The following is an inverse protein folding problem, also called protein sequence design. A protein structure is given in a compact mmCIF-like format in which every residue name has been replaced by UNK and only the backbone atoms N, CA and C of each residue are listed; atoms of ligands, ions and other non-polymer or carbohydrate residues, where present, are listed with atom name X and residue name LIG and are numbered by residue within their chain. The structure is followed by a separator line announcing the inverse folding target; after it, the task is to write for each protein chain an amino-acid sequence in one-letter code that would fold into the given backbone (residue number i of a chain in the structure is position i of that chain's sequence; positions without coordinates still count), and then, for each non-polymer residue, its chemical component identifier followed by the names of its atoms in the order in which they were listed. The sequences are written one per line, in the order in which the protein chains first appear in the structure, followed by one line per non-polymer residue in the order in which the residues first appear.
data_IF_170476964718
#
_entry.id   IF_170476964718
#
_cell.length_a   1.000
_cell.length_b   1.000
_cell.length_c   1.000
_cell.angle_alpha   90.00
_cell.angle_beta   90.00
_cell.angle_gamma   90.00
#
_symmetry.space_group_name_H-M   'P 1'
#
loop_
_entity.id
_entity.type
_entity.pdbx_description
1 polymer ?
#
# COMPACT_ATOMS: atom_id res chain seq x y z
N UNK A 1 -47.63 4.11 -3.11
CA UNK A 1 -46.36 3.34 -3.86
C UNK A 1 -45.38 4.48 -3.85
N UNK A 2 -44.12 4.80 -3.32
CA UNK A 2 -43.48 5.38 -3.62
C UNK A 2 -41.84 4.75 -4.56
N UNK A 3 -42.27 5.52 -5.63
CA UNK A 3 -41.18 4.75 -6.82
C UNK A 3 -39.60 5.34 -5.92
N UNK A 4 -39.14 4.19 -5.91
CA UNK A 4 -37.77 4.44 -5.35
C UNK A 4 -36.72 4.66 -6.96
N UNK A 5 -36.77 5.86 -6.95
CA UNK A 5 -35.47 6.26 -8.41
C UNK A 5 -34.15 6.45 -7.36
N UNK A 6 -33.48 5.43 -8.28
CA UNK A 6 -31.66 6.31 -7.42
C UNK A 6 -31.54 6.96 -8.91
N UNK A 7 -31.85 8.01 -8.53
CA UNK A 7 -31.17 9.42 -9.65
C UNK A 7 -30.18 9.90 -9.11
N UNK A 8 -29.05 9.42 -9.24
CA UNK A 8 -27.76 9.56 -9.58
C UNK A 8 -26.88 9.23 -10.64
N UNK A 9 -27.48 10.02 -11.57
CA UNK A 9 -26.50 9.80 -13.17
C UNK A 9 -25.28 10.81 -12.96
N UNK A 10 -23.84 9.74 -12.83
CA UNK A 10 -22.68 9.73 -12.45
C UNK A 10 -22.55 11.24 -13.77
N UNK A 11 -21.56 11.78 -13.14
CA UNK A 11 -21.29 13.34 -14.33
C UNK A 11 -20.06 12.75 -15.12
N UNK A 12 -19.95 13.02 -16.53
CA UNK A 12 -18.74 13.04 -17.06
C UNK A 12 -17.54 13.19 -16.52
N UNK A 13 -17.34 13.98 -15.38
CA UNK A 13 -16.31 14.43 -14.59
C UNK A 13 -15.94 13.03 -13.42
N UNK A 14 -16.75 12.54 -12.94
CA UNK A 14 -17.23 10.95 -12.15
C UNK A 14 -16.38 9.81 -13.23
N UNK A 15 -17.01 9.78 -14.14
CA UNK A 15 -17.09 9.20 -14.89
C UNK A 15 -15.78 9.02 -15.69
N UNK A 16 -14.82 9.69 -15.70
CA UNK A 16 -13.42 10.38 -16.27
C UNK A 16 -13.00 9.56 -14.72
N UNK A 17 -12.99 10.51 -13.62
CA UNK A 17 -12.39 9.93 -12.19
C UNK A 17 -12.16 8.27 -11.73
N UNK A 18 -13.86 7.91 -12.43
CA UNK A 18 -13.85 6.81 -12.64
C UNK A 18 -12.64 5.52 -13.15
N UNK A 19 -12.61 6.01 -14.87
CA UNK A 19 -11.74 5.54 -15.88
C UNK A 19 -10.31 5.36 -15.32
N UNK A 20 -10.12 6.88 -14.60
CA UNK A 20 -8.59 6.94 -14.00
C UNK A 20 -8.32 5.99 -13.21
N UNK A 21 -8.71 5.94 -12.22
CA UNK A 21 -8.58 5.22 -11.01
C UNK A 21 -8.48 3.64 -11.53
N UNK A 22 -9.66 3.62 -12.46
CA UNK A 22 -9.04 1.87 -12.96
C UNK A 22 -7.77 1.67 -13.54
N UNK A 23 -7.74 2.79 -14.46
CA UNK A 23 -6.01 2.40 -15.04
C UNK A 23 -4.62 2.44 -13.86
N UNK A 24 -5.41 3.24 -13.01
CA UNK A 24 -4.08 3.36 -11.72
C UNK A 24 -4.44 1.67 -11.24
N UNK A 25 -5.42 1.30 -10.64
CA UNK A 25 -5.43 -0.43 -10.74
C UNK A 25 -4.81 -1.04 -11.48
N UNK A 26 -4.56 -1.02 -12.96
CA UNK A 26 -4.75 -1.98 -13.80
C UNK A 26 -2.66 -1.88 -13.73
N UNK A 27 -2.36 -0.53 -13.51
CA UNK A 27 -1.40 -0.35 -13.24
C UNK A 27 -0.58 -1.04 -12.15
N UNK A 28 -0.93 -0.51 -10.85
CA UNK A 28 -0.59 -1.43 -9.57
C UNK A 28 -0.40 -2.83 -9.68
N UNK A 29 -1.77 -3.80 -10.18
CA UNK A 29 -2.03 -5.05 -10.71
C UNK A 29 -0.96 -5.26 -11.60
N UNK A 30 -0.47 -4.93 -12.31
CA UNK A 30 1.14 -5.27 -13.15
C UNK A 30 2.53 -4.77 -12.46
N UNK A 31 2.44 -4.17 -11.72
CA UNK A 31 3.57 -3.60 -11.24
C UNK A 31 3.58 -4.81 -10.02
N UNK A 32 2.52 -5.28 -8.99
CA UNK A 32 2.56 -6.35 -8.52
C UNK A 32 3.01 -7.75 -9.22
N UNK A 33 2.30 -8.19 -9.94
CA UNK A 33 2.77 -9.21 -11.35
C UNK A 33 4.07 -9.69 -11.54
N UNK A 34 4.65 -8.37 -11.94
CA UNK A 34 5.66 -8.39 -12.55
C UNK A 34 6.81 -8.32 -11.53
N UNK A 35 6.80 -7.67 -10.33
CA UNK A 35 7.60 -7.51 -9.16
C UNK A 35 7.77 -9.28 -8.28
N UNK A 36 6.82 -10.00 -8.54
CA UNK A 36 6.40 -11.08 -7.96
C UNK A 36 6.77 -12.25 -8.49
N UNK A 37 6.57 -12.37 -9.70
CA UNK A 37 7.24 -13.22 -10.73
C UNK A 37 8.26 -14.22 -10.24
N UNK A 38 8.36 -15.08 -10.73
CA UNK A 38 9.23 -16.24 -10.30
C UNK A 38 10.33 -16.17 -11.10
N UNK A 39 11.73 -16.06 -10.89
CA UNK A 39 12.65 -15.78 -12.07
C UNK A 39 12.53 -17.02 -12.88
N UNK A 40 12.63 -16.90 -14.32
CA UNK A 40 12.59 -17.81 -15.82
C UNK A 40 14.48 -17.56 -16.15
N UNK A 41 14.05 -18.89 -16.91
CA UNK A 41 16.32 -19.32 -17.18
C UNK A 41 16.50 -18.12 -18.54
N UNK A 42 15.40 -17.67 -18.81
CA UNK A 42 15.83 -16.19 -19.86
C UNK A 42 14.92 -14.81 -19.16
N UNK A 43 15.26 -14.60 -18.19
CA UNK A 43 14.25 -13.40 -17.62
C UNK A 43 15.29 -12.22 -18.09
N UNK A 44 14.47 -11.47 -18.37
CA UNK A 44 14.83 -9.65 -18.70
C UNK A 44 15.32 -9.06 -17.34
N UNK A 45 16.55 -8.82 -17.51
CA UNK A 45 17.37 -8.32 -16.00
C UNK A 45 16.23 -7.55 -15.08
N UNK A 46 16.39 -7.31 -13.64
CA UNK A 46 15.07 -6.77 -12.81
C UNK A 46 15.09 -5.55 -12.93
N UNK A 47 16.33 -4.91 -13.54
CA UNK A 47 16.63 -3.37 -13.47
C UNK A 47 15.89 -3.04 -15.11
N UNK A 48 15.41 -3.54 -16.30
CA UNK A 48 15.09 -3.30 -16.56
C UNK A 48 13.38 -3.50 -16.65
N UNK A 49 13.27 -4.36 -16.13
CA UNK A 49 11.25 -4.97 -15.55
C UNK A 49 11.18 -3.11 -14.65
N UNK A 50 12.24 -2.73 -13.88
CA UNK A 50 11.48 -1.53 -12.96
C UNK A 50 11.78 -0.41 -13.59
N UNK A 51 13.05 -0.20 -14.20
CA UNK A 51 12.61 1.10 -15.29
C UNK A 51 11.70 1.22 -16.35
N UNK A 52 11.20 0.01 -16.88
CA UNK A 52 9.74 -0.04 -17.85
C UNK A 52 8.38 -0.02 -16.63
N UNK A 53 8.20 -0.60 -16.00
CA UNK A 53 7.33 0.03 -14.75
C UNK A 53 7.28 1.52 -14.29
N UNK A 54 8.54 1.86 -13.77
CA UNK A 54 8.76 3.27 -13.39
C UNK A 54 8.11 4.16 -14.83
N UNK A 55 8.70 4.12 -15.96
CA UNK A 55 8.26 5.12 -17.07
C UNK A 55 7.05 4.70 -16.88
N UNK A 56 5.99 3.75 -16.91
CA UNK A 56 4.76 3.65 -17.49
C UNK A 56 3.72 4.78 -15.73
N UNK A 57 4.83 4.19 -14.87
CA UNK A 57 3.96 5.21 -13.87
C UNK A 57 4.16 6.53 -13.36
N UNK A 58 5.17 7.32 -14.30
CA UNK A 58 5.80 8.51 -14.54
C UNK A 58 5.28 9.06 -15.78
N UNK A 59 4.73 8.18 -16.85
CA UNK A 59 3.62 8.69 -17.73
C UNK A 59 1.87 8.52 -17.50
N UNK A 60 1.62 7.53 -16.60
CA UNK A 60 0.57 7.72 -15.85
C UNK A 60 0.31 8.82 -15.28
N UNK A 61 1.11 9.38 -13.89
CA UNK A 61 1.23 10.79 -13.16
C UNK A 61 1.13 11.65 -14.43
N UNK A 62 1.90 11.94 -15.53
CA UNK A 62 1.77 13.11 -16.29
C UNK A 62 0.64 13.41 -17.07
N UNK A 63 -0.19 11.73 -17.98
CA UNK A 63 -1.32 12.21 -18.35
C UNK A 63 -2.50 12.14 -17.44
N UNK A 64 -2.53 12.18 -16.08
CA UNK A 64 -3.50 11.92 -15.49
C UNK A 64 -3.58 13.50 -14.56
N UNK A 65 -3.78 14.40 -15.01
CA UNK A 65 -3.49 15.92 -14.10
C UNK A 65 -4.94 15.96 -13.52
N UNK A 66 -5.36 15.81 -12.55
CA UNK A 66 -6.52 15.59 -11.34
C UNK A 66 -6.90 16.82 -11.84
N UNK A 67 -8.51 16.38 -11.58
CA UNK A 67 -9.49 17.70 -12.09
C UNK A 67 -9.79 18.01 -10.62
N UNK A 68 -9.94 19.47 -9.83
CA UNK A 68 -10.12 19.45 -8.24
C UNK A 68 -10.43 18.16 -7.40
N UNK A 69 -11.90 17.81 -8.00
CA UNK A 69 -12.54 17.03 -7.04
C UNK A 69 -11.91 15.55 -7.10
N UNK A 70 -11.00 14.94 -8.23
CA UNK A 70 -10.51 13.81 -8.07
C UNK A 70 -9.18 13.90 -7.60
N UNK A 71 -8.43 14.65 -7.10
CA UNK A 71 -7.23 14.91 -6.84
C UNK A 71 -6.57 14.34 -5.64
N UNK A 72 -7.36 14.11 -4.33
CA UNK A 72 -6.81 13.26 -3.81
C UNK A 72 -6.52 11.83 -3.80
N UNK A 73 -8.02 11.33 -4.36
CA UNK A 73 -8.23 9.78 -4.80
C UNK A 73 -6.54 9.64 -6.14
N UNK A 74 -6.52 10.48 -6.63
CA UNK A 74 -5.49 9.97 -7.66
C UNK A 74 -4.12 9.97 -7.57
N UNK A 75 -3.90 10.80 -6.11
CA UNK A 75 -2.25 11.20 -5.84
C UNK A 75 -2.60 10.40 -4.84
N UNK A 76 -3.42 9.31 -3.78
CA UNK A 76 -3.78 8.22 -3.44
C UNK A 76 -3.57 6.88 -3.78
N UNK A 77 -3.67 6.95 -4.81
CA UNK A 77 -3.81 5.74 -6.28
C UNK A 77 -2.19 5.83 -6.56
N UNK A 78 -1.34 6.83 -7.05
CA UNK A 78 -0.07 7.14 -7.35
C UNK A 78 0.93 6.56 -6.60
N UNK A 79 0.71 7.31 -5.04
CA UNK A 79 1.18 6.44 -4.06
C UNK A 79 1.23 5.58 -3.48
N UNK A 80 0.73 4.55 -3.73
CA UNK A 80 0.42 2.78 -4.01
C UNK A 80 1.29 2.26 -4.87
N UNK A 81 0.96 3.33 -6.09
CA UNK A 81 1.94 2.83 -7.32
C UNK A 81 3.14 2.56 -6.67
N UNK A 82 4.02 3.78 -6.33
CA UNK A 82 5.46 3.50 -6.02
C UNK A 82 5.75 2.89 -4.78
N UNK A 83 4.52 2.81 -4.06
CA UNK A 83 4.89 1.77 -2.30
C UNK A 83 4.74 0.77 -3.16
N UNK A 84 4.34 -0.24 -4.32
CA UNK A 84 4.13 -1.24 -4.83
C UNK A 84 5.59 -1.78 -5.42
N UNK A 85 5.90 -0.51 -6.43
CA UNK A 85 7.08 -0.42 -7.11
C UNK A 85 8.66 -0.89 -6.30
N UNK A 86 8.49 0.23 -5.41
CA UNK A 86 10.06 0.50 -4.28
C UNK A 86 9.93 -0.54 -3.11
N UNK A 87 9.41 -1.01 -2.91
CA UNK A 87 9.18 -2.30 -1.72
C UNK A 87 9.84 -3.44 -1.85
N UNK A 88 10.72 -4.05 -0.93
CA UNK A 88 11.19 -5.59 -1.31
C UNK A 88 10.37 -6.50 -1.68
N UNK A 89 10.65 -7.11 -3.08
CA UNK A 89 9.88 -8.09 -3.70
C UNK A 89 10.49 -9.54 -4.03
N UNK A 90 10.40 -10.12 -5.09
CA UNK A 90 10.73 -11.51 -5.04
C UNK A 90 11.72 -11.28 -5.81
N UNK A 91 11.77 -10.12 -7.25
CA UNK A 91 13.10 -9.68 -8.40
C UNK A 91 13.79 -9.26 -7.66
N UNK A 92 13.74 -8.50 -6.55
CA UNK A 92 14.28 -7.28 -5.55
C UNK A 92 14.08 -7.48 -4.15
N UNK A 93 14.84 -8.69 -3.78
CA UNK A 93 14.71 -8.61 -2.24
C UNK A 93 15.32 -7.44 -1.48
N UNK A 94 16.40 -6.69 -2.11
CA UNK A 94 17.20 -5.76 -1.28
C UNK A 94 17.08 -4.43 -2.37
N UNK A 95 16.40 -2.95 -1.70
CA UNK A 95 16.31 -2.26 -2.61
C UNK A 95 17.90 -1.19 -2.18
N UNK A 96 17.87 -0.23 -2.47
CA UNK A 96 18.69 0.84 -2.82
C UNK A 96 18.50 1.80 -1.69
N UNK A 97 19.11 2.79 -1.38
CA UNK A 97 18.67 3.69 0.09
C UNK A 97 17.53 4.26 -0.74
N UNK A 98 17.81 5.36 -2.21
CA UNK A 98 17.38 6.04 -2.89
C UNK A 98 15.95 5.24 -2.62
N UNK A 99 15.73 4.02 -3.55
CA UNK A 99 14.62 3.39 -3.72
C UNK A 99 13.88 3.32 -2.52
N UNK A 100 14.74 3.24 -0.72
CA UNK A 100 14.00 3.23 0.34
C UNK A 100 13.23 4.79 0.66
N UNK A 101 14.18 5.47 0.03
CA UNK A 101 13.67 6.82 0.52
C UNK A 101 12.69 7.22 -0.30
N UNK A 102 12.02 6.81 -1.83
CA UNK A 102 11.32 6.32 -2.63
C UNK A 102 10.11 6.08 -2.07
N UNK A 103 9.79 4.59 -0.93
CA UNK A 103 9.28 4.23 -0.67
C UNK A 103 8.69 5.08 0.49
N UNK A 104 9.94 5.82 1.50
CA UNK A 104 9.03 6.60 2.69
C UNK A 104 8.52 7.68 1.83
N UNK A 105 8.60 8.52 1.13
CA UNK A 105 8.03 9.89 0.53
C UNK A 105 6.37 8.94 0.40
N UNK A 106 6.31 8.00 -0.71
CA UNK A 106 4.86 7.67 -1.12
C UNK A 106 4.51 7.51 -0.39
N UNK A 107 4.68 6.38 1.16
CA UNK A 107 4.18 6.01 1.98
C UNK A 107 3.48 7.55 3.12
N UNK A 108 4.15 8.05 2.85
CA UNK A 108 4.23 9.46 4.11
C UNK A 108 2.41 10.19 3.34
N UNK A 109 3.07 10.32 1.92
CA UNK A 109 2.18 11.00 0.92
C UNK A 109 0.42 10.07 0.85
N UNK A 110 0.78 9.17 0.55
CA UNK A 110 -0.24 8.35 0.76
C UNK A 110 -0.92 8.69 2.03
N UNK A 111 -0.51 8.27 3.09
CA UNK A 111 -1.25 8.65 5.03
C UNK A 111 -1.78 9.71 4.82
N UNK A 112 -1.01 11.13 4.52
CA UNK A 112 -1.32 12.77 4.40
C UNK A 112 -3.03 12.75 3.69
N UNK A 113 -3.14 11.93 2.21
CA UNK A 113 -4.22 11.83 1.87
C UNK A 113 -5.41 11.00 2.69
N UNK A 114 -5.23 9.21 2.68
CA UNK A 114 -5.86 9.13 3.76
C UNK A 114 -6.11 9.40 4.78
N UNK A 115 -5.48 10.09 5.63
CA UNK A 115 -5.99 10.96 6.41
C UNK A 115 -7.35 11.97 6.73
N UNK A 116 -6.88 12.87 5.17
CA UNK A 116 -8.08 13.42 5.09
C UNK A 116 -8.96 12.91 4.85
N UNK A 117 -9.08 11.43 3.95
CA UNK A 117 -10.16 11.12 3.69
C UNK A 117 -11.37 10.58 4.58
N UNK A 118 -10.56 9.87 5.78
CA UNK A 118 -10.90 9.59 6.74
C UNK A 118 -11.66 10.68 7.77
N UNK A 119 -11.11 11.36 8.59
CA UNK A 119 -11.61 12.86 8.99
C UNK A 119 -12.86 13.63 7.58
N UNK A 120 -13.03 13.28 6.83
CA UNK A 120 -14.06 13.94 5.72
C UNK A 120 -15.00 12.82 5.68
N UNK A 121 -14.77 11.52 6.48
CA UNK A 121 -15.93 10.01 6.04
C UNK A 121 -16.01 10.18 4.63
N UNK A 122 -14.83 10.02 3.97
CA UNK A 122 -15.59 9.47 2.66
C UNK A 122 -14.14 8.07 2.53
N UNK A 123 -14.15 7.29 3.06
CA UNK A 123 -13.91 5.49 2.94
C UNK A 123 -15.14 5.34 3.10
N UNK A 124 -15.30 4.43 1.75
CA UNK A 124 -16.44 3.35 1.50
C UNK A 124 -15.99 2.19 1.85
N UNK A 125 -14.58 1.77 1.09
CA UNK A 125 -14.31 0.37 1.31
C UNK A 125 -13.52 0.52 2.32
N UNK A 126 -14.09 0.33 3.51
CA UNK A 126 -13.38 0.44 4.89
C UNK A 126 -11.99 -0.81 5.03
N UNK A 127 -12.44 -1.83 4.27
CA UNK A 127 -11.63 -3.27 4.61
C UNK A 127 -10.35 -3.01 3.72
N UNK A 128 -10.64 -2.58 2.00
CA UNK A 128 -9.65 -2.27 1.50
C UNK A 128 -8.71 -1.09 2.07
N UNK A 129 -9.04 0.08 2.52
CA UNK A 129 -8.60 1.17 3.44
C UNK A 129 -7.91 0.65 4.14
N UNK A 130 -8.52 -0.31 5.48
CA UNK A 130 -7.36 -0.49 6.47
C UNK A 130 -5.98 -1.22 6.38
N UNK A 131 -6.31 -2.30 4.92
CA UNK A 131 -5.24 -3.10 4.71
C UNK A 131 -3.76 -2.00 3.86
N UNK A 132 -4.53 -0.96 3.38
CA UNK A 132 -3.81 0.00 2.29
C UNK A 132 -2.95 0.89 3.55
N UNK A 133 -3.71 1.59 4.29
CA UNK A 133 -3.31 2.10 5.63
C UNK A 133 -1.87 1.08 6.18
N UNK A 134 -2.20 -0.19 6.75
CA UNK A 134 -1.41 -1.34 7.92
C UNK A 134 -0.23 -1.32 6.59
N UNK A 135 -0.68 -1.67 5.28
CA UNK A 135 0.81 -1.47 4.32
C UNK A 135 1.47 -0.21 4.28
N UNK A 136 0.98 0.97 4.26
CA UNK A 136 1.69 2.29 4.15
C UNK A 136 2.50 1.89 5.84
N UNK A 137 1.67 2.26 7.20
CA UNK A 137 2.70 1.83 8.20
C UNK A 137 4.01 1.20 8.06
N UNK A 138 3.87 -0.71 7.66
CA UNK A 138 4.69 -1.03 6.95
C UNK A 138 5.76 -0.93 6.06
N UNK A 139 5.68 0.05 5.62
CA UNK A 139 6.56 0.54 4.36
C UNK A 139 7.39 1.76 5.34
N UNK A 140 7.04 2.47 5.69
CA UNK A 140 7.15 3.36 6.92
C UNK A 140 8.56 2.94 7.90
N UNK A 141 7.65 1.90 8.66
CA UNK A 141 8.43 1.18 9.72
C UNK A 141 10.11 0.59 8.35
N UNK A 142 9.50 0.19 7.64
CA UNK A 142 10.99 -0.79 6.94
C UNK A 142 11.85 0.09 6.16
N UNK A 143 11.54 1.35 5.71
CA UNK A 143 12.07 2.68 5.21
C UNK A 143 13.35 2.98 5.91
N UNK A 144 12.33 3.61 7.25
CA UNK A 144 13.25 3.84 8.81
C UNK A 144 14.07 2.83 8.76
N UNK A 145 13.96 1.62 9.16
CA UNK A 145 14.83 1.06 9.35
C UNK A 145 16.08 0.98 8.71
N UNK A 146 15.62 0.22 7.20
CA UNK A 146 16.58 0.22 6.23
C UNK A 146 17.56 1.70 6.08
N UNK A 147 17.01 2.92 6.04
CA UNK A 147 18.01 3.93 5.89
C UNK A 147 18.87 4.01 7.52
N UNK A 148 18.71 3.49 8.40
CA UNK A 148 19.13 3.72 9.61
C UNK A 148 19.97 2.53 10.16
N UNK A 149 19.82 0.95 9.39
CA UNK A 149 20.41 0.16 9.80
C UNK A 149 21.29 0.16 8.79
N UNK A 150 21.67 0.54 7.42
CA UNK A 150 23.17 0.16 6.59
C UNK A 150 24.30 0.90 6.80
N UNK A 151 25.13 -0.09 7.36
CA UNK A 151 26.80 0.58 6.94
C UNK A 151 27.08 1.48 6.17
N UNK A 152 26.50 2.62 6.09
CA UNK A 152 27.21 3.82 5.54
C UNK A 152 27.87 4.62 5.99
N UNK A 153 28.91 5.40 5.49
CA UNK A 153 29.78 5.64 6.76
C UNK A 153 28.69 7.09 7.29
N UNK A 154 29.96 7.96 8.18
CA UNK A 154 28.95 8.44 9.31
C UNK A 154 28.40 9.62 8.51
N UNK A 155 28.87 10.43 7.76
CA UNK A 155 28.61 11.25 6.85
C UNK A 155 27.41 11.37 6.22
N UNK A 156 27.10 9.85 5.22
CA UNK A 156 25.99 9.43 4.60
C UNK A 156 24.96 9.20 5.05
N UNK A 157 25.13 8.84 6.73
CA UNK A 157 24.33 8.19 7.74
C UNK A 157 23.66 9.42 7.89
N UNK A 158 24.58 10.62 8.27
CA UNK A 158 24.07 12.18 8.84
C UNK A 158 22.77 12.64 7.91
N UNK A 159 23.03 13.15 6.51
CA UNK A 159 22.55 14.17 5.46
C UNK A 159 21.48 12.83 5.17
N UNK A 160 21.47 11.96 5.28
CA UNK A 160 20.08 11.14 5.43
C UNK A 160 19.14 10.88 6.26
N UNK A 161 19.63 10.90 7.34
CA UNK A 161 19.11 11.01 8.73
C UNK A 161 18.40 12.23 9.24
N UNK A 162 18.53 12.95 8.49
CA UNK A 162 18.05 14.46 8.02
C UNK A 162 16.64 14.46 7.30
N UNK A 163 16.55 13.64 6.19
CA UNK A 163 15.28 13.83 5.68
C UNK A 163 14.77 12.74 6.14
N UNK A 164 14.92 11.74 7.04
CA UNK A 164 14.13 10.94 7.56
C UNK A 164 14.35 10.94 9.03
N UNK A 165 13.99 11.77 9.60
CA UNK A 165 13.67 12.18 10.85
C UNK A 165 12.93 11.44 11.97
N UNK A 166 13.78 11.24 12.97
CA UNK A 166 12.66 10.70 14.38
C UNK A 166 11.33 10.92 14.78
N UNK A 167 11.33 11.65 14.46
CA UNK A 167 9.78 13.25 14.37
C UNK A 167 9.02 12.91 13.38
N UNK A 168 9.36 12.70 12.25
CA UNK A 168 8.61 12.33 11.10
C UNK A 168 8.18 11.02 11.63
N UNK A 169 8.84 10.20 11.78
CA UNK A 169 8.46 8.51 12.06
C UNK A 169 7.24 8.52 13.06
N UNK A 170 7.65 8.92 14.18
CA UNK A 170 6.68 9.38 15.67
C UNK A 170 5.24 10.40 14.48
N UNK A 171 5.25 11.09 14.33
CA UNK A 171 3.75 11.33 13.16
C UNK A 171 3.52 10.99 12.49
N UNK A 172 3.73 9.62 11.49
CA UNK A 172 3.51 8.70 10.72
C UNK A 172 2.67 7.84 11.35
N UNK A 173 3.27 7.08 12.42
CA UNK A 173 2.89 6.28 13.26
C UNK A 173 1.36 6.71 13.57
N UNK A 174 1.38 7.98 14.69
CA UNK A 174 0.33 8.38 15.17
C UNK A 174 -0.71 8.62 14.18
N UNK A 175 -0.67 8.74 12.61
CA UNK A 175 -1.52 8.58 11.41
C UNK A 175 -1.90 7.41 11.19
N UNK A 176 -1.26 6.57 11.02
CA UNK A 176 -1.28 5.55 10.74
C UNK A 176 -2.66 4.73 12.01
N UNK A 177 -2.13 5.43 13.50
CA UNK A 177 -2.68 4.48 14.41
C UNK A 177 -4.20 5.25 14.17
N UNK A 178 -4.21 6.69 13.91
CA UNK A 178 -5.46 7.06 14.08
C UNK A 178 -6.58 6.69 12.50
N UNK A 179 -6.15 6.23 11.46
CA UNK A 179 -6.77 5.74 10.40
C UNK A 179 -7.10 4.33 11.06
N UNK A 180 -6.08 3.52 10.99
CA UNK A 180 -6.77 2.52 11.30
C UNK A 180 -7.62 2.15 12.60
N UNK A 181 -7.68 2.85 13.89
CA UNK A 181 -8.50 3.04 15.06
C UNK A 181 -10.00 3.44 14.37
N UNK A 182 -9.86 4.51 13.76
CA UNK A 182 -10.76 5.16 13.09
C UNK A 182 -11.77 4.49 12.37
N UNK A 183 -11.33 3.17 10.85
CA UNK A 183 -11.67 2.55 10.12
C UNK A 183 -12.39 1.22 10.71
N UNK A 184 -11.34 0.84 12.39
CA UNK A 184 -11.71 -0.21 12.87
C UNK A 184 -13.06 -0.23 13.49
N UNK A 185 -13.72 0.94 13.63
CA UNK A 185 -15.22 1.48 14.20
C UNK A 185 -16.47 0.69 12.82
N UNK A 186 -16.09 0.71 12.22
CA UNK A 186 -16.81 0.35 11.01
C UNK A 186 -16.23 -1.19 10.40
N UNK A 187 -15.61 -1.42 10.68
CA UNK A 187 -14.72 -2.77 10.54
C UNK A 187 -14.19 -3.81 11.49
N UNK A 188 -14.85 -5.01 12.12
CA UNK A 188 -14.28 -5.55 13.55
C UNK A 188 -12.59 -5.63 13.00
N UNK A 189 -12.26 -6.75 12.20
CA UNK A 189 -11.02 -6.93 11.94
C UNK A 189 -10.16 -6.12 11.36
N UNK A 190 -10.30 -4.90 11.37
CA UNK A 190 -9.41 -3.74 11.27
C UNK A 190 -9.06 -3.27 12.91
N UNK A 191 -9.76 -3.89 13.96
CA UNK A 191 -8.88 -4.00 15.40
C UNK A 191 -7.26 -5.03 15.52
N UNK A 192 -7.82 -5.89 14.47
CA UNK A 192 -6.41 -6.66 14.24
C UNK A 192 -5.12 -6.11 13.76
N UNK A 193 -5.34 -5.36 12.41
CA UNK A 193 -4.49 -4.79 11.56
C UNK A 193 -4.03 -3.41 12.63
N UNK A 194 -4.86 -2.43 13.78
CA UNK A 194 -4.17 -1.94 14.50
C UNK A 194 -3.91 -2.22 15.88
N UNK A 195 -4.30 -3.59 16.45
CA UNK A 195 -3.00 -4.28 16.99
C UNK A 195 -2.02 -4.23 16.75
N UNK A 196 -1.91 -4.78 15.57
CA UNK A 196 -0.84 -5.79 14.98
C UNK A 196 0.61 -4.62 14.64
N UNK A 197 -0.50 -3.24 13.92
CA UNK A 197 0.64 -2.35 14.00
C UNK A 197 0.82 -1.44 15.10
N UNK A 198 0.37 -1.47 16.29
CA UNK A 198 0.54 -0.90 17.36
C UNK A 198 1.77 -1.75 17.90
N UNK A 199 1.95 -2.95 18.05
CA UNK A 199 2.86 -3.72 18.57
C UNK A 199 4.08 -3.99 17.82
N UNK A 200 3.98 -3.47 16.45
CA UNK A 200 5.19 -4.01 15.48
C UNK A 200 6.07 -2.38 15.76
N UNK A 201 4.99 -1.15 15.97
CA UNK A 201 5.52 0.25 16.08
C UNK A 201 6.28 0.71 17.09
N UNK A 202 5.76 0.34 18.45
CA UNK A 202 5.94 0.14 19.74
C UNK A 202 7.91 -0.22 19.74
N UNK A 203 7.75 -1.44 19.38
CA UNK A 203 9.14 -1.96 19.13
C UNK A 203 10.43 -1.13 18.52
N UNK A 204 9.48 -0.64 17.39
CA UNK A 204 10.54 0.05 16.45
C UNK A 204 10.98 1.14 17.01
N UNK A 205 10.05 2.22 17.99
CA UNK A 205 9.94 3.49 18.42
C UNK A 205 10.93 3.42 19.93
N UNK A 206 10.71 1.80 20.19
CA UNK A 206 11.63 2.04 21.62
C UNK A 206 13.21 1.31 20.79
N UNK A 207 13.20 0.68 19.56
CA UNK A 207 14.96 0.76 18.94
C UNK A 207 15.61 2.31 18.94
N UNK A 208 14.23 3.07 17.84
CA UNK A 208 14.84 4.42 17.77
C UNK A 208 15.57 5.06 18.95
N UNK A 209 14.67 4.81 19.81
CA UNK A 209 15.12 6.06 21.08
C UNK A 209 16.36 5.40 21.75
N UNK A 210 16.46 3.84 21.73
CA UNK A 210 17.71 3.49 22.38
C UNK A 210 18.81 3.37 21.73
N UNK A 211 19.00 3.92 20.29
CA UNK A 211 19.58 3.82 19.09
C UNK A 211 20.59 5.64 19.15
N UNK A 212 20.32 6.00 19.97
CA UNK A 212 21.22 7.27 20.55
C UNK A 212 22.56 6.98 20.63
N UNK A 213 22.82 5.70 21.01
CA UNK A 213 23.89 5.21 21.60
C UNK A 213 24.77 3.90 20.66
N UNK A 214 24.49 4.11 19.23
CA UNK A 214 24.71 3.45 18.23
C UNK A 214 23.94 2.50 18.61
N UNK A 215 22.86 2.06 16.75
CA UNK A 215 22.87 0.98 16.50
C UNK A 215 23.75 0.00 16.10
N UNK A 216 23.62 -1.08 17.94
CA UNK A 216 24.55 -2.40 17.98
C UNK A 216 23.53 -3.24 16.61
N UNK A 217 24.37 -4.33 16.05
CA UNK A 217 24.14 -5.28 15.33
C UNK A 217 23.47 -6.22 15.86
N UNK A 218 22.66 -6.18 17.21
CA UNK A 218 22.10 -6.77 17.94
C UNK A 218 20.91 -6.45 18.04
N UNK A 219 19.57 -5.04 17.59
CA UNK A 219 18.29 -4.78 17.63
C UNK A 219 18.09 -5.70 16.53
N UNK A 220 17.39 -6.98 16.95
CA UNK A 220 16.66 -7.63 15.60
C UNK A 220 15.46 -6.60 15.06
N UNK A 221 15.25 -6.61 13.94
CA UNK A 221 13.90 -5.70 13.35
C UNK A 221 13.45 -6.82 13.70
N UNK A 222 11.74 -5.88 13.75
CA UNK A 222 10.46 -7.23 13.73
C UNK A 222 10.35 -7.72 13.03
N UNK A 223 9.73 -9.12 13.16
CA UNK A 223 9.13 -9.97 12.23
C UNK A 223 8.65 -9.55 11.21
N UNK A 224 7.58 -8.37 11.29
CA UNK A 224 6.60 -7.85 10.10
C UNK A 224 7.08 -7.24 9.36
N UNK A 225 8.17 -6.88 9.94
CA UNK A 225 9.32 -5.81 8.68
C UNK A 225 9.95 -6.65 8.44
N UNK A 226 10.74 -7.44 8.43
CA UNK A 226 11.56 -8.59 7.75
C UNK A 226 10.71 -9.26 6.59
N UNK A 227 9.47 -9.64 6.96
CA UNK A 227 8.49 -10.01 5.88
C UNK A 227 7.47 -9.20 5.49
N UNK A 228 8.10 -7.93 5.38
CA UNK A 228 7.23 -6.88 4.18
C UNK A 228 7.04 -7.37 3.28
N UNK A 229 8.28 -7.80 2.47
CA UNK A 229 8.32 -8.18 1.21
C UNK A 229 7.69 -9.26 0.97
N UNK A 230 6.87 -10.45 1.89
CA UNK A 230 6.11 -11.41 1.32
C UNK A 230 4.92 -11.20 2.00
N UNK A 231 4.48 -9.99 2.61
CA UNK A 231 3.25 -9.87 3.06
C UNK A 231 1.98 -10.00 2.37
N UNK A 232 1.42 -10.63 2.56
CA UNK A 232 -0.18 -11.71 2.27
C UNK A 232 -1.03 -10.76 2.56
N UNK A 233 -1.83 -10.06 2.18
CA UNK A 233 -3.07 -9.63 2.17
C UNK A 233 -3.83 -10.00 3.14
N UNK A 234 -4.35 -9.50 3.93
CA UNK A 234 -5.54 -10.65 4.57
C UNK A 234 -7.09 -10.55 4.32
N UNK A 235 -7.19 -9.55 3.32
CA UNK A 235 -8.13 -9.63 2.28
C UNK A 235 -7.82 -10.69 1.25
N UNK A 236 -7.08 -10.65 0.71
CA UNK A 236 -7.07 -11.85 -0.02
C UNK A 236 -6.49 -13.46 1.04
N UNK A 237 -6.37 -13.67 1.93
CA UNK A 237 -6.58 -14.76 2.56
C UNK A 237 -7.73 -14.94 2.90
N UNK A 238 -8.86 -13.78 3.10
CA UNK A 238 -9.55 -14.12 3.21
C UNK A 238 -10.82 -14.73 1.65
N UNK A 239 -10.52 -13.92 0.70
CA UNK A 239 -10.77 -13.91 -0.46
C UNK A 239 -10.78 -15.48 -1.06
N UNK A 240 -9.55 -16.02 -0.48
CA UNK A 240 -9.48 -17.33 -0.71
C UNK A 240 -9.82 -18.49 0.15
N UNK A 241 -10.18 -18.11 0.77
CA UNK A 241 -11.40 -18.74 1.90
C UNK A 241 -12.61 -18.79 1.95
N UNK A 242 -12.91 -17.59 0.82
CA UNK A 242 -14.58 -17.46 0.62
C UNK A 242 -14.06 -17.81 -0.67
N UNK A 243 -13.69 -17.90 -1.63
CA UNK A 243 -13.27 -18.57 -2.82
C UNK A 243 -13.37 -20.13 -2.97
N UNK A 244 -12.97 -20.79 -1.64
CA UNK A 244 -13.30 -22.24 -1.75
C UNK A 244 -14.89 -22.47 -1.59
N UNK A 245 -15.66 -21.40 -0.90
CA UNK A 245 -17.24 -21.21 -1.29
C UNK A 245 -17.68 -20.56 -2.54
N UNK A 246 -17.04 -19.26 -2.80
CA UNK A 246 -17.70 -19.02 -4.10
C UNK A 246 -17.06 -19.55 -5.85
N UNK A 247 -16.19 -20.57 -5.45
CA UNK A 247 -15.87 -21.16 -6.70
C UNK A 247 -17.36 -22.00 -7.06
N UNK A 248 -17.64 -22.46 -5.29
CA UNK A 248 -18.77 -23.77 -5.53
C UNK A 248 -20.38 -22.86 -6.54
N UNK A 249 -20.61 -21.49 -5.59
CA UNK A 249 -21.49 -20.71 -6.45
C UNK A 249 -21.67 -20.14 -7.82
N UNK A 250 -20.20 -19.77 -8.39
CA UNK A 250 -19.70 -19.32 -9.79
C UNK A 250 -20.15 -20.47 -10.45
N UNK A 251 -19.70 -21.91 -10.04
CA UNK A 251 -20.06 -22.95 -11.16
C UNK A 251 -21.79 -22.87 -10.56
N UNK A 252 -22.60 -22.96 -9.91
CA UNK A 252 -24.35 -23.11 -9.88
C UNK A 252 -24.54 -21.63 -10.76
N UNK A 253 -24.05 -20.27 -10.62
CA UNK A 253 -24.52 -19.28 -11.05
C UNK A 253 -24.36 -19.54 -12.77
N UNK A 254 -23.16 -19.97 -13.41
CA UNK A 254 -22.57 -20.47 -14.82
C UNK A 254 -23.85 -21.26 -15.01
N UNK A 255 -24.38 -22.41 -14.26
CA UNK A 255 -24.90 -23.40 -14.41
C UNK A 255 -26.25 -22.77 -14.55
N UNK A 256 -26.58 -21.97 -13.78
CA UNK A 256 -28.06 -21.42 -13.79
C UNK A 256 -28.19 -20.58 -15.01
N UNK A 257 -27.38 -19.60 -15.19
CA UNK A 257 -26.93 -19.19 -16.23
C UNK A 257 -27.22 -19.79 -18.02
N UNK A 258 -26.50 -20.87 -17.75
CA UNK A 258 -26.46 -22.01 -19.23
C UNK A 258 -27.79 -22.95 -19.25
N UNK A 259 -28.80 -23.02 -17.99
CA UNK A 259 -30.38 -23.33 -18.12
C UNK A 259 -31.16 -22.39 -18.22
N UNK A 260 -30.85 -21.13 -18.55
CA UNK A 260 -32.03 -19.97 -19.04
C UNK A 260 -31.61 -19.64 -20.86
N UNK A 261 -30.47 -20.25 -20.96
CA UNK A 261 -30.10 -20.27 -22.63
C UNK A 261 -30.72 -21.65 -23.22
N UNK A 262 -30.98 -22.36 -22.44
CA UNK A 262 -31.92 -23.51 -23.28
C UNK A 262 -33.22 -23.88 -23.13
N UNK A 263 -33.84 -22.38 -22.93
CA UNK A 263 -35.23 -22.16 -22.90
C UNK A 263 -35.94 -21.07 -24.08
#
# INVERSE_FOLDING_TARGET
MVDFRIESVATEADIQGYLQRYRALQLQSKIYDSLNRKPQRRTVPSDQIIAALKAELDWWEKENIPTHNSKGLVESELSMGKMLLYRPCRIVPERSVEENMELWTASLGFLATYRQLVESNRIFYVQIASEKTYWAGLAILHSFWRVHSLSLSGEEVARRAAIVRQTDLWKAIQDVMFILRTLSERWEDGRILAKQFEKTSTFAIAVAENGRNGLSDTLRVPREIQTFGTYVSMTSIRASKERDGLIQRDLDLQQFVARMVEI
#
